data_IF_025901542257
#
_entry.id   IF_025901542257
#
_cell.length_a   1.000
_cell.length_b   1.000
_cell.length_c   1.000
_cell.angle_alpha   90.00
_cell.angle_beta   90.00
_cell.angle_gamma   90.00
#
_symmetry.space_group_name_H-M   'P 1'
#
loop_
_entity.id
_entity.type
_entity.pdbx_description
1 polymer ?
#
# COMPACT_ATOMS: atom_id res chain seq x y z
N UNK A 1 7.70 0.10 11.77
CA UNK A 1 6.67 0.24 11.54
C UNK A 1 5.80 -1.25 10.07
N UNK A 2 4.89 -1.76 10.64
CA UNK A 2 4.27 -3.28 9.47
C UNK A 2 3.71 -2.63 8.83
N UNK A 3 3.81 -2.74 7.45
CA UNK A 3 3.27 -2.54 6.25
C UNK A 3 2.18 -2.82 6.50
N UNK A 4 1.07 -1.20 6.15
CA UNK A 4 -0.14 -1.74 6.55
C UNK A 4 -1.07 -2.29 5.40
N UNK A 5 -1.40 -3.47 6.05
CA UNK A 5 -2.53 -4.06 4.95
C UNK A 5 -3.56 -2.85 4.18
N UNK A 6 -4.40 -3.16 3.33
CA UNK A 6 -5.42 -2.41 2.63
C UNK A 6 -5.95 -1.65 4.20
N UNK A 7 -6.24 -3.09 5.01
CA UNK A 7 -7.08 -3.13 6.48
C UNK A 7 -7.15 -1.41 7.49
N UNK A 8 -5.61 -1.65 7.22
CA UNK A 8 -5.15 -0.63 8.17
C UNK A 8 -4.53 0.51 7.87
N UNK A 9 -4.79 1.14 6.72
CA UNK A 9 -4.54 1.75 5.79
C UNK A 9 -5.25 3.10 5.82
N UNK A 10 -4.68 4.24 6.50
CA UNK A 10 -5.75 5.43 6.64
C UNK A 10 -6.18 6.39 5.06
N UNK A 11 -4.70 6.39 4.56
CA UNK A 11 -4.85 7.02 3.24
C UNK A 11 -5.96 6.33 2.13
N UNK A 12 -5.70 4.48 2.33
CA UNK A 12 -6.38 4.42 1.70
C UNK A 12 -8.23 4.15 1.96
N UNK A 13 -8.77 4.23 3.11
CA UNK A 13 -9.52 4.17 3.70
C UNK A 13 -10.09 5.62 3.27
N UNK A 14 -9.22 6.73 3.76
CA UNK A 14 -9.86 7.87 3.26
C UNK A 14 -10.05 8.50 1.54
N UNK A 15 -9.46 7.61 0.73
CA UNK A 15 -10.00 8.10 -0.63
C UNK A 15 -10.97 7.14 -1.06
N UNK A 16 -11.19 5.89 -0.52
CA UNK A 16 -12.49 5.48 -0.50
C UNK A 16 -13.84 5.72 0.20
N UNK A 17 -13.63 6.45 1.01
CA UNK A 17 -14.75 7.16 1.70
C UNK A 17 -15.01 8.71 0.64
N UNK A 18 -14.26 9.24 0.40
CA UNK A 18 -14.46 10.32 -0.82
C UNK A 18 -15.20 9.59 -2.63
N UNK A 19 -14.55 8.20 -2.38
CA UNK A 19 -15.08 7.95 -3.45
C UNK A 19 -16.63 7.16 -3.41
N UNK A 20 -17.13 6.45 -2.34
CA UNK A 20 -18.22 6.18 -1.46
C UNK A 20 -19.33 7.29 -1.75
N UNK A 21 -18.54 8.93 -1.50
CA UNK A 21 -19.19 10.15 -1.81
C UNK A 21 -19.23 10.74 -0.01
N UNK A 22 -18.67 10.54 0.80
CA UNK A 22 -18.69 11.08 2.32
C UNK A 22 -17.69 12.61 2.53
N UNK A 23 -18.40 13.38 2.72
CA UNK A 23 -18.17 14.75 2.63
C UNK A 23 -16.96 15.05 3.97
N UNK A 24 -16.10 15.80 3.72
CA UNK A 24 -14.80 15.84 4.48
C UNK A 24 -15.10 15.58 6.36
N UNK A 25 -16.25 16.91 6.45
CA UNK A 25 -16.61 16.63 7.86
C UNK A 25 -16.68 15.43 8.14
N UNK A 26 -17.35 14.32 7.66
CA UNK A 26 -18.00 13.13 7.80
C UNK A 26 -16.99 12.23 8.08
N UNK A 27 -15.85 12.38 7.47
CA UNK A 27 -14.33 11.94 7.35
C UNK A 27 -13.48 12.51 8.37
N UNK A 28 -13.43 13.70 8.45
CA UNK A 28 -12.41 14.22 9.77
C UNK A 28 -13.04 13.52 11.45
N UNK A 29 -14.68 13.26 11.37
CA UNK A 29 -15.12 13.10 12.56
C UNK A 29 -14.88 11.63 12.78
N UNK A 30 -15.03 10.50 11.63
CA UNK A 30 -14.24 9.47 11.82
C UNK A 30 -12.90 8.95 11.89
N UNK A 31 -11.95 9.84 11.75
CA UNK A 31 -10.26 10.50 12.24
C UNK A 31 -10.67 10.80 13.54
N UNK A 32 -10.70 11.71 14.04
CA UNK A 32 -11.00 12.35 15.25
C UNK A 32 -11.63 11.06 16.21
N UNK A 33 -12.51 10.46 15.84
CA UNK A 33 -13.06 8.85 16.83
C UNK A 33 -12.16 7.66 16.18
N UNK A 34 -11.12 7.73 16.04
CA UNK A 34 -10.40 6.77 16.03
C UNK A 34 -10.45 5.85 14.99
N UNK A 35 -11.72 5.64 14.06
CA UNK A 35 -11.95 4.81 13.13
C UNK A 35 -11.80 5.13 11.90
N UNK A 36 -10.78 5.96 11.70
CA UNK A 36 -10.19 6.14 9.66
C UNK A 36 -9.37 4.79 9.32
N UNK A 37 -9.91 3.38 9.58
CA UNK A 37 -9.22 2.53 8.91
C UNK A 37 -10.66 1.48 8.61
N UNK A 38 -10.78 0.37 7.43
CA UNK A 38 -11.52 -0.20 7.67
C UNK A 38 -11.53 -1.52 8.62
N UNK A 39 -10.81 -1.93 9.10
CA UNK A 39 -10.92 -2.74 9.97
C UNK A 39 -11.17 -1.94 11.63
N UNK A 40 -11.20 -0.74 12.16
CA UNK A 40 -11.78 -0.43 13.24
C UNK A 40 -13.37 0.02 12.47
N UNK A 41 -13.34 0.51 11.75
CA UNK A 41 -14.69 0.62 11.24
C UNK A 41 -15.47 -0.59 11.12
N UNK A 42 -15.35 -1.89 10.53
CA UNK A 42 -15.89 -3.25 10.17
C UNK A 42 -16.75 -3.65 11.57
N UNK A 43 -16.23 -3.21 13.14
CA UNK A 43 -16.48 -3.26 14.03
C UNK A 43 -16.84 -2.16 14.76
N UNK A 44 -17.38 -1.14 14.08
CA UNK A 44 -18.08 -0.07 15.27
C UNK A 44 -19.40 -0.02 15.18
N UNK A 45 -20.43 -0.41 14.82
CA UNK A 45 -21.85 -1.03 14.79
C UNK A 45 -22.09 -2.06 15.05
N UNK A 46 -21.63 -3.12 14.00
CA UNK A 46 -22.46 -4.58 14.36
C UNK A 46 -21.54 -5.66 14.26
N UNK A 47 -21.43 -6.77 14.38
CA UNK A 47 -20.48 -8.00 14.21
C UNK A 47 -20.52 -8.35 12.69
N UNK A 48 -19.56 -8.75 12.33
CA UNK A 48 -18.85 -9.27 11.17
C UNK A 48 -20.20 -10.41 10.70
N UNK A 49 -20.24 -9.68 9.09
CA UNK A 49 -21.77 -10.61 8.46
C UNK A 49 -22.84 -10.36 9.11
N UNK A 50 -23.43 -8.89 9.98
CA UNK A 50 -24.67 -8.41 9.96
C UNK A 50 -24.67 -7.32 9.60
N UNK A 51 -26.17 -7.50 8.92
CA UNK A 51 -26.32 -5.81 8.06
C UNK A 51 -26.67 -4.78 9.36
N UNK A 52 -25.88 -4.00 9.39
CA UNK A 52 -26.93 -2.69 10.37
C UNK A 52 -27.94 -2.32 9.85
N UNK A 53 -29.02 -1.80 10.88
CA UNK A 53 -30.00 -1.03 10.05
C UNK A 53 -29.93 -0.04 10.36
N UNK A 54 -31.15 1.07 9.27
CA UNK A 54 -30.61 2.66 9.52
C UNK A 54 -30.70 3.25 10.56
N UNK A 55 -31.33 2.79 11.65
CA UNK A 55 -31.74 3.29 13.06
C UNK A 55 -30.20 2.86 13.34
N UNK A 56 -29.29 2.01 13.79
CA UNK A 56 -28.26 1.97 13.89
C UNK A 56 -26.83 2.55 13.67
N UNK A 57 -27.54 2.69 12.34
CA UNK A 57 -26.46 3.57 11.75
C UNK A 57 -26.84 5.50 12.22
N UNK A 58 -27.94 5.60 11.74
CA UNK A 58 -28.25 7.15 12.16
C UNK A 58 -27.55 7.44 13.42
N UNK A 59 -28.33 6.00 14.68
CA UNK A 59 -27.54 6.38 15.93
C UNK A 59 -25.99 6.65 15.80
N UNK A 60 -25.27 5.43 15.60
CA UNK A 60 -24.12 5.74 15.39
C UNK A 60 -23.58 7.19 14.32
N UNK A 61 -23.88 7.56 13.45
CA UNK A 61 -23.65 9.10 12.90
C UNK A 61 -23.60 10.21 13.87
N UNK A 62 -25.13 10.06 14.64
CA UNK A 62 -25.22 11.28 15.60
C UNK A 62 -24.26 11.27 16.98
N UNK A 63 -23.37 10.11 17.34
CA UNK A 63 -22.55 9.96 18.48
C UNK A 63 -21.34 10.52 17.46
N UNK A 64 -21.02 10.39 16.22
CA UNK A 64 -19.67 11.17 15.70
C UNK A 64 -20.16 12.44 15.73
N UNK A 65 -20.72 13.01 15.48
CA UNK A 65 -21.23 14.41 14.68
C UNK A 65 -22.67 14.78 15.60
N UNK A 66 -22.69 15.02 17.26
CA UNK A 66 -23.93 15.75 17.82
C UNK A 66 -24.64 16.99 17.06
N UNK A 67 -25.70 16.57 16.76
CA UNK A 67 -26.64 17.74 16.30
C UNK A 67 -26.68 17.89 14.95
N UNK A 68 -25.96 16.81 13.81
CA UNK A 68 -26.03 17.09 12.76
C UNK A 68 -26.75 16.08 12.23
N UNK A 69 -27.81 15.86 11.10
CA UNK A 69 -28.87 14.97 11.00
C UNK A 69 -27.58 14.54 9.39
N UNK A 70 -27.16 13.72 9.44
CA UNK A 70 -26.74 13.39 8.06
C UNK A 70 -28.19 13.14 7.13
N UNK A 71 -27.70 14.01 5.88
CA UNK A 71 -28.29 13.68 4.40
C UNK A 71 -28.29 11.66 4.17
N UNK A 72 -29.69 11.79 3.27
CA UNK A 72 -30.08 10.17 2.20
C UNK A 72 -28.92 10.09 1.97
N UNK A 73 -27.89 11.22 1.15
CA UNK A 73 -27.16 10.35 0.81
C UNK A 73 -25.67 9.93 1.62
N UNK A 74 -25.42 10.71 2.49
CA UNK A 74 -24.69 10.43 3.36
C UNK A 74 -24.85 9.22 3.98
N UNK A 75 -25.65 9.03 4.56
CA UNK A 75 -26.65 7.64 5.02
C UNK A 75 -26.12 6.70 4.37
N UNK A 76 -25.86 6.81 2.64
CA UNK A 76 -26.21 5.52 1.73
C UNK A 76 -24.69 5.14 1.54
N UNK A 77 -23.63 6.45 1.36
CA UNK A 77 -22.58 6.39 1.27
C UNK A 77 -21.83 5.43 2.80
N UNK A 78 -21.95 5.67 3.71
CA UNK A 78 -21.64 5.20 4.82
C UNK A 78 -21.76 3.88 5.41
N UNK A 79 -23.05 3.49 4.85
CA UNK A 79 -23.78 2.10 4.74
C UNK A 79 -22.89 1.26 3.75
N UNK A 80 -22.89 1.74 2.38
CA UNK A 80 -21.49 1.66 1.77
C UNK A 80 -20.17 0.96 1.87
N UNK A 81 -19.74 2.27 2.65
CA UNK A 81 -18.24 1.94 3.28
C UNK A 81 -18.11 1.17 4.41
N UNK A 82 -19.30 1.01 5.33
CA UNK A 82 -19.34 -0.50 6.51
C UNK A 82 -19.41 -1.60 6.24
N UNK A 83 -20.59 -1.61 4.57
CA UNK A 83 -20.20 -3.21 4.33
C UNK A 83 -18.89 -3.25 3.51
N UNK A 84 -18.52 -2.87 2.98
CA UNK A 84 -17.55 -2.64 2.07
C UNK A 84 -16.14 -3.21 3.03
N UNK A 85 -15.82 -2.13 4.31
CA UNK A 85 -15.24 -2.71 5.24
C UNK A 85 -15.35 -4.25 5.89
N UNK A 86 -16.58 -4.36 6.26
CA UNK A 86 -16.57 -5.95 7.07
C UNK A 86 -16.21 -6.99 5.70
N UNK A 87 -16.73 -6.82 4.45
CA UNK A 87 -16.36 -7.89 3.42
C UNK A 87 -14.74 -7.95 3.49
N UNK A 88 -14.31 -6.76 3.38
CA UNK A 88 -12.42 -6.96 3.07
C UNK A 88 -11.94 -7.43 4.40
N UNK A 89 -12.57 -7.36 5.55
CA UNK A 89 -12.06 -7.62 6.80
C UNK A 89 -12.71 -9.04 6.85
N UNK A 90 -13.56 -9.95 6.25
CA UNK A 90 -14.17 -11.03 6.49
C UNK A 90 -12.68 -11.97 5.05
N UNK A 91 -12.79 -11.59 4.63
CA UNK A 91 -11.68 -11.92 2.97
C UNK A 91 -10.61 -12.15 3.91
N UNK A 92 -9.72 -11.14 4.73
CA UNK A 92 -8.93 -10.88 5.31
C UNK A 92 -8.59 -12.21 6.01
N UNK A 93 -9.69 -12.22 7.20
CA UNK A 93 -9.78 -13.89 8.26
C UNK A 93 -10.12 -15.15 7.73
N UNK A 94 -10.34 -15.34 6.17
CA UNK A 94 -10.96 -16.10 5.84
C UNK A 94 -9.39 -16.55 4.61
N UNK A 95 -8.98 -15.62 4.25
CA UNK A 95 -7.46 -15.65 3.54
C UNK A 95 -6.20 -16.43 4.72
N UNK A 96 -5.98 -15.94 6.00
CA UNK A 96 -5.54 -15.85 6.98
C UNK A 96 -5.65 -17.48 7.50
N UNK A 97 -7.09 -18.14 7.88
CA UNK A 97 -7.01 -19.32 7.78
C UNK A 97 -6.91 -20.59 6.95
N UNK A 98 -6.76 -20.29 5.81
CA UNK A 98 -6.41 -21.13 4.75
C UNK A 98 -5.30 -21.42 4.49
N UNK A 99 -4.21 -20.48 5.35
CA UNK A 99 -2.88 -20.84 5.08
C UNK A 99 -2.34 -20.39 3.80
N UNK A 100 -3.17 -19.89 2.70
CA UNK A 100 -2.57 -19.36 1.56
C UNK A 100 -1.32 -18.62 1.38
N UNK A 101 -0.38 -19.16 0.94
CA UNK A 101 0.93 -18.57 1.38
C UNK A 101 0.91 -17.09 0.39
N UNK A 102 1.16 -16.53 2.54
CA UNK A 102 1.32 -15.11 2.51
C UNK A 102 2.18 -14.22 1.18
N UNK A 103 1.49 -14.66 -0.07
CA UNK A 103 1.81 -13.35 -1.30
C UNK A 103 2.23 -12.17 -0.86
N UNK A 104 3.49 -11.21 -1.26
CA UNK A 104 3.96 -10.07 -0.74
C UNK A 104 2.96 -9.50 -0.76
N UNK A 105 2.44 -8.76 0.40
CA UNK A 105 1.27 -8.03 -0.03
C UNK A 105 2.02 -6.63 -0.91
N UNK A 106 1.06 -6.72 -2.11
CA UNK A 106 1.91 -5.19 -2.38
C UNK A 106 1.24 -3.71 -1.58
N UNK A 107 1.65 -3.18 -1.27
CA UNK A 107 1.75 -1.71 -0.64
C UNK A 107 0.64 -1.07 -1.27
N UNK A 108 -0.47 -0.45 -1.09
CA UNK A 108 -2.39 0.04 -1.53
C UNK A 108 -1.05 1.21 -2.43
N UNK A 109 -1.54 1.84 -3.29
CA UNK A 109 -1.15 3.09 -4.09
C UNK A 109 -1.42 4.30 -3.43
N UNK A 110 -2.71 4.68 -3.15
CA UNK A 110 -3.03 5.46 -1.99
C UNK A 110 -2.46 5.77 -0.65
N UNK A 111 -1.65 4.31 -0.09
CA UNK A 111 -0.72 4.30 1.08
C UNK A 111 0.94 4.52 0.46
N UNK A 112 0.96 4.50 -0.78
CA UNK A 112 2.56 4.31 -1.23
C UNK A 112 2.46 6.38 -2.25
N UNK A 113 1.06 6.54 -2.28
CA UNK A 113 1.33 8.31 -2.66
C UNK A 113 1.58 9.36 -1.15
N UNK A 114 0.85 8.23 -0.62
CA UNK A 114 0.90 9.31 0.96
C UNK A 114 2.14 9.05 1.86
N UNK A 115 2.71 7.70 1.56
CA UNK A 115 4.23 7.68 2.18
C UNK A 115 5.32 8.82 1.48
N UNK A 116 5.17 8.73 -0.12
CA UNK A 116 6.05 9.17 -0.44
C UNK A 116 5.99 10.79 -0.27
N UNK A 117 4.74 11.45 -0.51
CA UNK A 117 4.54 12.87 -0.11
C UNK A 117 5.33 13.17 1.18
N UNK A 118 5.04 12.93 2.17
CA UNK A 118 5.66 12.84 3.55
C UNK A 118 7.19 12.64 3.23
N UNK A 119 7.93 11.48 2.87
CA UNK A 119 8.93 11.51 2.21
C UNK A 119 9.58 12.65 1.92
N UNK A 120 9.21 13.30 0.52
CA UNK A 120 9.50 14.49 -0.05
C UNK A 120 9.18 15.77 0.98
N UNK A 121 8.77 15.66 1.54
CA UNK A 121 8.48 17.18 3.00
C UNK A 121 9.95 16.93 4.06
N UNK A 122 9.92 15.52 4.46
CA UNK A 122 11.02 15.02 5.46
C UNK A 122 12.47 15.90 4.55
N UNK A 123 12.24 14.75 3.36
CA UNK A 123 13.81 14.71 2.63
C UNK A 123 13.74 16.13 1.71
N UNK A 124 13.39 17.54 2.23
CA UNK A 124 13.85 18.40 1.64
C UNK A 124 15.24 18.99 0.98
N UNK A 125 15.14 19.36 -0.36
CA UNK A 125 16.37 19.11 -1.00
C UNK A 125 17.22 18.47 -1.89
N UNK A 126 16.07 17.06 -1.59
CA UNK A 126 16.65 15.40 -2.85
C UNK A 126 15.21 16.04 -3.66
N UNK A 127 15.61 15.68 -4.69
CA UNK A 127 14.41 15.94 -5.84
C UNK A 127 14.56 14.56 -6.04
N UNK A 128 13.33 13.85 -5.42
CA UNK A 128 12.86 12.33 -5.38
C UNK A 128 11.81 11.71 -6.48
N UNK A 129 12.91 12.22 -8.05
CA UNK A 129 11.75 12.16 -9.30
C UNK A 129 12.80 11.49 -10.46
N UNK A 130 12.16 10.83 -11.16
CA UNK A 130 13.24 10.28 -12.37
C UNK A 130 14.22 9.23 -11.89
N UNK A 131 15.12 9.74 -12.61
CA UNK A 131 16.74 8.96 -11.94
C UNK A 131 16.20 8.26 -10.09
N UNK A 132 16.36 9.49 -9.94
CA UNK A 132 16.17 8.80 -8.16
C UNK A 132 14.99 8.33 -7.42
N UNK A 133 13.69 8.40 -8.67
CA UNK A 133 12.70 7.83 -7.81
C UNK A 133 12.59 6.53 -7.99
N UNK A 134 12.67 5.56 -6.85
CA UNK A 134 12.45 4.13 -6.61
C UNK A 134 11.15 3.30 -7.48
N UNK A 135 11.15 1.80 -7.64
CA UNK A 135 10.36 1.63 -8.70
C UNK A 135 9.56 1.01 -7.99
N UNK A 136 8.39 0.87 -8.44
CA UNK A 136 7.43 -0.04 -6.88
C UNK A 136 7.37 -1.36 -6.61
N UNK A 137 8.17 -2.14 -7.82
CA UNK A 137 8.41 -3.45 -7.03
C UNK A 137 9.62 -3.22 -5.57
N UNK A 138 10.20 -2.48 -5.54
CA UNK A 138 11.56 -2.13 -4.48
C UNK A 138 10.75 -1.63 -3.26
N UNK A 139 9.94 -1.19 -3.24
CA UNK A 139 8.81 -0.82 -1.99
C UNK A 139 8.28 -2.10 -1.76
N UNK A 140 7.83 -2.97 -2.71
CA UNK A 140 7.26 -4.27 -2.16
C UNK A 140 8.70 -4.96 -1.51
N UNK A 141 9.46 -5.15 -1.55
CA UNK A 141 10.54 -6.24 -1.89
C UNK A 141 10.80 -5.46 0.25
N UNK A 142 10.96 -4.18 -0.05
CA UNK A 142 11.04 -3.91 1.27
C UNK A 142 9.90 -3.94 2.01
N UNK A 143 8.91 -3.48 2.07
CA UNK A 143 7.40 -3.60 2.54
C UNK A 143 7.52 -5.59 2.96
N UNK A 144 7.96 -6.37 2.26
CA UNK A 144 8.15 -8.14 2.34
C UNK A 144 9.34 -7.86 3.50
N UNK A 145 10.52 -7.81 3.47
CA UNK A 145 11.43 -7.72 4.44
C UNK A 145 10.46 -7.26 6.36
N UNK A 146 9.47 -6.29 6.31
CA UNK A 146 9.06 -6.05 7.20
C UNK A 146 8.25 -6.90 7.88
N UNK A 147 7.00 -7.69 6.82
CA UNK A 147 6.25 -8.57 7.17
C UNK A 147 7.18 -9.94 7.61
N UNK A 148 7.85 -9.86 6.97
CA UNK A 148 8.50 -11.29 7.58
C UNK A 148 9.28 -11.51 8.86
N UNK A 149 9.37 -10.04 8.95
CA UNK A 149 11.03 -9.78 10.05
C UNK A 149 12.34 -10.18 9.68
N UNK A 150 12.55 -10.34 9.00
CA UNK A 150 13.98 -10.21 7.72
C UNK A 150 14.55 -9.36 6.91
N UNK A 151 15.83 -9.43 7.17
CA UNK A 151 16.33 -8.14 6.70
C UNK A 151 17.30 -8.82 5.17
N UNK A 152 16.73 -8.90 3.83
CA UNK A 152 17.78 -9.69 3.18
C UNK A 152 18.75 -8.61 2.03
N UNK A 153 19.66 -8.84 1.66
CA UNK A 153 20.19 -7.73 0.63
C UNK A 153 19.22 -7.69 -0.57
N UNK A 154 19.14 -6.63 -0.97
CA UNK A 154 19.30 -6.15 -2.31
C UNK A 154 20.09 -5.85 -3.14
N UNK A 155 20.51 -6.18 -3.95
CA UNK A 155 20.87 -6.24 -5.37
C UNK A 155 21.38 -4.96 -5.57
N UNK A 156 22.06 -3.98 -6.17
CA UNK A 156 21.97 -3.02 -6.66
C UNK A 156 21.11 -2.85 -8.50
N UNK A 157 21.50 -3.98 -8.51
CA UNK A 157 20.59 -4.03 -9.65
C UNK A 157 19.54 -4.79 -10.30
N UNK A 158 18.85 -4.52 -9.52
CA UNK A 158 17.87 -4.82 -8.75
C UNK A 158 16.94 -3.40 -8.66
N UNK A 159 17.80 -2.31 -7.92
CA UNK A 159 17.21 -1.42 -7.44
C UNK A 159 16.75 -0.53 -9.21
N UNK A 160 15.58 -0.48 -9.78
CA UNK A 160 15.25 -0.56 -10.92
C UNK A 160 14.95 1.64 -10.40
N UNK A 161 14.68 2.49 -11.30
CA UNK A 161 13.73 3.97 -11.38
C UNK A 161 12.47 3.13 -11.43
N UNK A 162 11.46 4.15 -11.30
CA UNK A 162 10.42 4.22 -11.88
C UNK A 162 10.23 4.44 -13.15
N UNK A 163 11.12 5.32 -13.73
CA UNK A 163 11.07 5.31 -15.07
C UNK A 163 11.24 3.76 -15.55
N UNK A 164 12.69 3.08 -15.26
CA UNK A 164 13.27 1.61 -15.53
C UNK A 164 11.79 0.93 -15.59
N UNK A 165 11.01 0.80 -14.82
CA UNK A 165 10.09 -0.01 -14.41
C UNK A 165 9.41 0.06 -15.34
N UNK A 166 8.35 1.20 -15.50
CA UNK A 166 7.62 1.41 -16.25
C UNK A 166 8.23 0.82 -18.03
N UNK A 167 9.28 1.18 -18.19
CA UNK A 167 9.87 0.50 -19.44
C UNK A 167 9.73 -0.61 -20.17
N UNK A 168 10.04 -1.57 -18.59
CA UNK A 168 10.63 -3.05 -19.07
C UNK A 168 9.33 -3.62 -18.24
N UNK A 169 8.27 -2.93 -18.39
CA UNK A 169 6.66 -3.92 -17.64
C UNK A 169 6.34 -4.59 -18.79
N UNK A 170 6.38 -4.53 -19.99
CA UNK A 170 5.77 -5.21 -20.81
C UNK A 170 6.03 -6.70 -20.38
N UNK A 171 5.20 -7.74 -19.71
CA UNK A 171 5.29 -9.24 -19.94
C UNK A 171 5.17 -9.74 -21.15
N UNK A 172 6.40 -10.24 -21.21
CA UNK A 172 5.95 -11.25 -22.50
C UNK A 172 5.61 -12.63 -22.24
N UNK A 173 4.25 -12.50 -22.88
CA UNK A 173 3.05 -13.08 -22.68
C UNK A 173 4.08 -14.80 -23.49
N UNK A 174 4.33 -15.67 -22.66
CA UNK A 174 4.88 -16.98 -23.46
C UNK A 174 3.88 -17.50 -23.62
N UNK A 175 3.29 -18.25 -24.76
CA UNK A 175 2.52 -19.15 -24.92
C UNK A 175 2.82 -20.52 -25.05
N UNK A 176 2.37 -21.41 -24.03
CA UNK A 176 3.04 -22.92 -24.12
C UNK A 176 1.94 -23.98 -24.18
N UNK A 177 1.99 -24.71 -25.60
CA UNK A 177 1.52 -25.76 -25.68
C UNK A 177 1.64 -26.82 -24.95
N UNK A 178 0.82 -26.70 -23.42
CA UNK A 178 0.93 -28.30 -23.03
C UNK A 178 0.67 -29.64 -23.59
N UNK A 179 1.21 -30.50 -23.88
CA UNK A 179 1.42 -31.66 -24.77
C UNK A 179 0.29 -32.65 -24.24
N UNK A 180 0.20 -32.50 -23.03
CA UNK A 180 -0.54 -33.50 -22.22
C UNK A 180 -1.71 -32.95 -21.66
N UNK A 181 -2.68 -31.98 -21.91
CA UNK A 181 -3.70 -31.27 -21.90
C UNK A 181 -4.74 -30.71 -22.66
N UNK A 182 -3.84 -30.29 -23.59
CA UNK A 182 -4.64 -30.15 -25.08
C UNK A 182 -4.87 -28.47 -25.22
N UNK A 183 -4.35 -28.00 -23.98
CA UNK A 183 -5.06 -26.87 -23.40
C UNK A 183 -3.75 -25.71 -23.37
N UNK A 184 -3.68 -24.76 -23.90
CA UNK A 184 -3.12 -23.41 -24.26
C UNK A 184 -2.71 -22.89 -22.68
N UNK A 185 -1.66 -22.88 -22.20
CA UNK A 185 -1.09 -22.41 -21.11
C UNK A 185 -0.28 -20.90 -21.16
N UNK A 186 -0.90 -20.13 -20.87
CA UNK A 186 -0.19 -18.42 -21.09
C UNK A 186 0.65 -18.20 -19.22
N UNK A 187 2.10 -18.67 -19.57
CA UNK A 187 2.84 -18.39 -18.34
C UNK A 187 3.41 -16.72 -18.58
N UNK A 188 2.58 -16.08 -17.49
CA UNK A 188 3.56 -14.82 -17.64
C UNK A 188 4.84 -14.97 -17.10
N UNK A 189 5.83 -14.93 -17.62
CA UNK A 189 7.22 -14.62 -17.32
C UNK A 189 7.36 -13.11 -16.53
N UNK A 190 7.35 -13.54 -15.11
CA UNK A 190 7.47 -12.09 -14.84
C UNK A 190 9.36 -11.94 -14.70
N UNK A 191 10.06 -11.82 -15.92
CA UNK A 191 11.23 -11.27 -16.12
C UNK A 191 11.45 -10.02 -14.94
N UNK A 192 12.06 -9.85 -13.64
CA UNK A 192 12.74 -8.99 -13.07
C UNK A 192 13.47 -8.04 -13.65
N UNK A 193 13.77 -7.43 -14.74
CA UNK A 193 14.66 -6.34 -15.34
C UNK A 193 15.76 -6.30 -14.56
N UNK A 194 16.70 -5.91 -14.98
CA UNK A 194 18.22 -5.95 -14.17
C UNK A 194 18.58 -4.91 -15.11
N UNK A 195 19.27 -3.72 -13.97
CA UNK A 195 19.87 -2.84 -14.74
C UNK A 195 21.05 -3.03 -14.91
N UNK A 196 22.12 -2.75 -15.62
CA UNK A 196 23.46 -2.77 -16.13
C UNK A 196 23.86 -1.23 -15.66
N UNK A 197 24.71 -2.18 -14.73
CA UNK A 197 25.35 -1.14 -13.54
C UNK A 197 27.02 -0.67 -14.20
N UNK A 198 26.92 -0.05 -15.03
CA UNK A 198 28.58 0.51 -15.89
C UNK A 198 29.21 1.40 -15.64
N UNK A 199 28.87 2.23 -14.47
CA UNK A 199 29.21 3.19 -13.92
C UNK A 199 29.01 3.94 -12.43
N UNK A 200 30.17 4.16 -12.15
CA UNK A 200 30.08 4.59 -10.88
C UNK A 200 28.57 5.58 -10.34
N UNK A 201 28.34 6.30 -10.98
CA UNK A 201 27.32 7.31 -10.98
C UNK A 201 26.12 6.14 -11.46
N UNK A 202 25.90 5.44 -11.92
CA UNK A 202 24.55 4.45 -12.05
C UNK A 202 24.30 3.98 -10.98
N UNK A 203 25.50 3.48 -10.12
CA UNK A 203 26.11 2.58 -8.71
C UNK A 203 25.07 3.45 -7.68
N UNK A 204 25.77 4.63 -7.64
CA UNK A 204 25.19 5.77 -6.93
C UNK A 204 24.02 6.06 -6.83
N UNK A 205 23.30 5.56 -8.01
CA UNK A 205 21.70 5.89 -8.11
C UNK A 205 21.09 4.77 -7.71
N UNK A 206 21.47 3.92 -7.94
CA UNK A 206 20.75 2.14 -7.61
C UNK A 206 20.96 2.30 -5.97
N UNK A 207 21.87 2.70 -5.29
CA UNK A 207 21.83 2.98 -3.82
C UNK A 207 21.49 4.05 -3.32
N UNK A 208 20.89 5.19 -3.89
CA UNK A 208 20.18 5.86 -3.25
C UNK A 208 18.85 5.37 -3.31
N UNK A 209 18.65 4.61 -4.80
CA UNK A 209 16.93 4.29 -4.71
C UNK A 209 16.82 3.16 -3.75
N UNK A 210 18.10 2.27 -3.38
CA UNK A 210 17.35 1.31 -2.21
C UNK A 210 17.53 2.15 -0.70
N UNK A 211 17.86 2.98 -0.54
CA UNK A 211 17.92 3.98 0.71
C UNK A 211 16.39 4.51 0.87
N UNK A 212 16.02 5.31 -0.38
CA UNK A 212 15.09 5.82 -0.28
C UNK A 212 13.79 5.03 -0.21
N UNK A 213 13.77 3.71 -0.49
CA UNK A 213 13.03 2.69 -0.47
C UNK A 213 12.74 1.90 0.57
N UNK A 214 13.69 1.80 1.40
CA UNK A 214 13.74 1.70 3.12
C UNK A 214 12.93 2.27 3.57
N UNK A 215 13.56 3.52 3.70
CA UNK A 215 12.98 5.21 4.48
C UNK A 215 11.57 4.88 3.95
N UNK A 216 11.29 4.78 3.01
CA UNK A 216 9.73 4.94 2.82
C UNK A 216 9.08 4.05 3.52
N UNK A 217 9.20 2.81 3.64
CA UNK A 217 8.47 1.94 4.14
C UNK A 217 8.88 1.84 5.55
N UNK A 218 9.97 2.77 5.93
CA UNK A 218 10.57 2.56 7.62
C UNK A 218 11.24 1.23 7.98
N UNK A 219 11.98 0.43 7.31
CA UNK A 219 12.77 -0.58 7.35
C UNK A 219 14.11 0.05 7.67
N UNK A 220 14.72 1.36 7.28
CA UNK A 220 15.55 1.94 7.50
C UNK A 220 15.78 3.55 7.14
N UNK A 221 16.15 4.20 7.91
CA UNK A 221 16.16 5.88 8.05
C UNK A 221 16.85 6.32 7.11
N UNK A 222 16.85 7.39 5.69
CA UNK A 222 17.44 7.43 5.09
C UNK A 222 18.92 8.49 5.35
N UNK A 223 18.78 9.24 7.00
CA UNK A 223 19.56 9.97 7.33
C UNK A 223 20.79 9.26 7.76
N UNK A 224 20.48 8.04 8.48
CA UNK A 224 21.27 7.27 9.17
C UNK A 224 22.32 6.32 8.10
N UNK A 225 21.67 6.14 7.02
CA UNK A 225 22.74 4.95 5.70
C UNK A 225 23.57 6.35 5.45
N UNK A 226 23.24 7.48 5.28
CA UNK A 226 24.05 8.90 4.27
C UNK A 226 25.14 8.99 5.22
N UNK A 227 25.12 9.16 6.87
CA UNK A 227 26.03 9.08 7.60
C UNK A 227 27.00 7.84 7.73
N UNK A 228 26.47 6.73 7.31
CA UNK A 228 27.47 5.48 7.31
C UNK A 228 28.59 5.34 6.35
N UNK A 229 27.82 5.60 5.24
CA UNK A 229 28.47 5.67 3.46
C UNK A 229 29.55 6.81 3.77
N UNK A 230 29.13 7.75 4.41
CA UNK A 230 30.47 9.18 4.92
C UNK A 230 31.61 8.68 5.62
N UNK A 231 31.55 7.64 6.22
CA UNK A 231 32.53 7.10 7.39
C UNK A 231 33.64 6.31 7.04
N UNK A 232 32.98 5.83 5.58
CA UNK A 232 33.99 4.42 5.11
C UNK A 232 34.99 5.76 4.05
N UNK A 233 34.84 6.52 3.71
CA UNK A 233 35.59 7.58 2.58
C UNK A 233 36.51 8.20 3.44
#
# INVERSE_FOLDING_TARGET
MATSSILDSEATFVQQSEEAGLTGPWIDALRANGLATFAKLSFAITSLGTVATDEQVNGFLNTLRVGVAATIAELAAFKRLLFESQTLMMHGFKSTAKGDEVTPRRMAQPERDARLEKQRELLRGLDIKGPLEPAHALYDVCAAMIERNEVSYINPNRCLSRQQELMGSKPEKEIQLDATKTSLVVKEHQSHPEINISSDLALYQALQRRTLAMDLTGLASYEVDRKSTRLNS
#
